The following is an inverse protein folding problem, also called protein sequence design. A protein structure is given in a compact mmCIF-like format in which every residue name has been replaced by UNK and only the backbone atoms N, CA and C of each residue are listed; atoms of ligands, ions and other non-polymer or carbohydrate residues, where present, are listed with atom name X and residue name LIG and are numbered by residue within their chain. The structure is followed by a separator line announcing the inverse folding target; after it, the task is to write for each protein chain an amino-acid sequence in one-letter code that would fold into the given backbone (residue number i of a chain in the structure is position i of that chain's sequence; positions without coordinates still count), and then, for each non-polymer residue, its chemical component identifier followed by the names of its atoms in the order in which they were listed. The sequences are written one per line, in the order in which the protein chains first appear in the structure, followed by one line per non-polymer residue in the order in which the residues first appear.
data_IF_201187644928
#
_entry.id   IF_201187644928
#
_cell.length_a   1.000
_cell.length_b   1.000
_cell.length_c   1.000
_cell.angle_alpha   90.00
_cell.angle_beta   90.00
_cell.angle_gamma   90.00
#
_symmetry.space_group_name_H-M   'P 1'
#
loop_
_entity.id
_entity.type
_entity.pdbx_description
1 polymer ?
#
# COMPACT_ATOMS: atom_id res chain seq x y z
N UNK A 1 -32.74 -13.13 21.27
CA UNK A 1 -31.38 -14.33 20.90
C UNK A 1 -30.88 -13.52 19.47
N UNK A 2 -31.90 -13.23 18.62
CA UNK A 2 -31.40 -13.15 17.22
C UNK A 2 -31.42 -11.31 17.14
N UNK A 3 -32.05 -10.63 18.00
CA UNK A 3 -31.70 -9.28 18.31
C UNK A 3 -30.27 -9.13 18.48
N UNK A 4 -30.02 -9.70 19.50
CA UNK A 4 -28.50 -9.91 19.78
C UNK A 4 -27.53 -9.57 18.99
N UNK A 5 -28.06 -10.99 18.38
CA UNK A 5 -26.94 -11.63 17.55
C UNK A 5 -27.00 -10.11 16.50
N UNK A 6 -27.96 -9.79 15.99
CA UNK A 6 -27.64 -8.52 14.81
C UNK A 6 -27.48 -7.47 15.38
N UNK A 7 -27.61 -6.69 16.32
CA UNK A 7 -27.11 -5.44 17.26
C UNK A 7 -25.51 -5.86 17.35
N UNK A 8 -25.29 -7.25 17.83
CA UNK A 8 -23.58 -7.43 18.20
C UNK A 8 -22.72 -7.59 16.89
N UNK A 9 -23.37 -7.71 15.88
CA UNK A 9 -22.87 -7.84 14.41
C UNK A 9 -22.35 -6.58 13.57
N UNK A 10 -23.78 -5.39 14.23
CA UNK A 10 -23.54 -4.08 13.85
C UNK A 10 -22.74 -3.40 14.76
N UNK A 11 -22.84 -3.58 15.84
CA UNK A 11 -21.71 -3.04 16.69
C UNK A 11 -20.18 -3.55 16.64
N UNK A 12 -20.24 -4.71 15.86
CA UNK A 12 -19.25 -4.83 15.74
C UNK A 12 -18.22 -4.26 14.07
N UNK A 13 -19.27 -3.88 13.45
CA UNK A 13 -19.08 -3.56 11.89
C UNK A 13 -18.56 -2.17 12.03
N UNK A 14 -17.19 -2.59 11.60
CA UNK A 14 -15.74 -1.40 11.84
C UNK A 14 -16.43 -0.49 10.64
N UNK A 15 -16.47 0.88 10.36
CA UNK A 15 -16.73 1.94 9.58
C UNK A 15 -15.83 1.30 8.39
N UNK A 16 -16.89 1.19 7.62
CA UNK A 16 -16.22 1.26 5.87
C UNK A 16 -15.02 1.85 5.21
N UNK A 17 -14.78 2.66 5.93
CA UNK A 17 -13.54 3.57 6.24
C UNK A 17 -12.39 2.77 6.34
N UNK A 18 -12.35 2.85 7.86
CA UNK A 18 -11.28 1.94 8.75
C UNK A 18 -11.02 0.32 7.91
N UNK A 19 -12.14 -0.09 7.57
CA UNK A 19 -12.12 -1.66 6.74
C UNK A 19 -11.08 -1.19 5.51
N UNK A 20 -11.36 0.11 4.50
CA UNK A 20 -10.75 -0.19 3.50
C UNK A 20 -9.09 0.37 3.52
N UNK A 21 -8.98 1.07 4.67
CA UNK A 21 -7.49 1.58 4.98
C UNK A 21 -6.76 0.79 6.56
N UNK A 22 -7.67 -0.55 6.21
CA UNK A 22 -6.80 -0.96 7.31
C UNK A 22 -5.63 -1.54 7.00
N UNK A 23 -4.43 -1.02 8.11
CA UNK A 23 -3.35 -1.05 8.36
C UNK A 23 -2.45 -0.09 7.14
N UNK A 24 -2.58 0.71 6.52
CA UNK A 24 -1.77 1.37 6.11
C UNK A 24 -2.80 3.25 5.98
N UNK A 25 -2.07 4.23 5.90
CA UNK A 25 -2.59 5.79 6.56
C UNK A 25 -2.45 5.93 5.21
N UNK A 26 -4.14 6.88 5.20
CA UNK A 26 -5.11 7.29 4.14
C UNK A 26 -4.22 8.75 3.93
N UNK A 27 -4.87 9.22 2.59
CA UNK A 27 -3.76 10.78 2.35
C UNK A 27 -5.27 11.62 2.33
N UNK A 28 -4.71 12.64 2.95
CA UNK A 28 -6.07 13.66 3.31
C UNK A 28 -6.15 14.75 1.83
N UNK A 29 -5.01 15.09 1.17
CA UNK A 29 -5.09 15.83 -0.09
C UNK A 29 -4.56 15.15 -1.18
N UNK A 30 -4.80 15.75 -2.27
CA UNK A 30 -4.56 14.96 -3.47
C UNK A 30 -2.73 14.62 -4.00
N UNK A 31 -2.13 15.39 -3.16
CA UNK A 31 -0.41 15.65 -3.25
C UNK A 31 -0.03 14.69 -2.40
N UNK A 32 -0.28 14.39 -1.21
CA UNK A 32 0.24 14.21 -0.15
C UNK A 32 0.30 12.19 -0.80
N UNK A 33 0.38 11.41 -1.37
CA UNK A 33 0.15 10.43 -1.71
C UNK A 33 1.68 9.55 -1.24
N UNK A 34 2.47 10.12 -1.24
CA UNK A 34 4.17 9.90 -1.21
C UNK A 34 4.14 10.00 0.33
N UNK A 35 3.96 11.21 1.09
CA UNK A 35 4.01 10.78 2.61
C UNK A 35 3.11 10.38 3.34
N UNK A 36 1.77 9.74 2.73
CA UNK A 36 1.32 8.70 3.54
C UNK A 36 1.19 7.36 3.16
N UNK A 37 2.23 7.38 2.12
CA UNK A 37 2.67 5.88 1.81
C UNK A 37 4.05 5.48 2.34
N UNK A 38 4.96 6.97 2.99
CA UNK A 38 5.76 7.04 3.83
C UNK A 38 5.46 6.66 5.29
N UNK A 39 4.67 7.14 5.47
CA UNK A 39 3.85 7.23 7.04
C UNK A 39 3.76 5.43 7.38
N UNK A 40 3.05 4.86 6.71
CA UNK A 40 2.22 3.07 6.07
C UNK A 40 4.13 2.53 6.34
N UNK A 41 5.39 3.17 5.70
CA UNK A 41 6.39 2.24 5.58
C UNK A 41 6.59 1.92 6.82
N UNK A 42 7.24 3.19 7.68
CA UNK A 42 7.37 3.46 8.74
C UNK A 42 6.85 3.19 9.93
N UNK A 43 5.40 3.31 10.15
CA UNK A 43 4.69 2.38 10.63
C UNK A 43 4.67 0.94 10.70
N UNK A 44 5.08 0.36 9.55
CA UNK A 44 5.26 -1.61 9.49
C UNK A 44 6.65 -1.81 9.71
N UNK A 45 7.40 -1.05 9.60
CA UNK A 45 8.90 -0.84 10.59
C UNK A 45 8.98 -0.56 11.57
N UNK A 46 8.14 0.26 12.72
CA UNK A 46 8.31 0.41 13.98
C UNK A 46 9.08 1.66 14.19
N UNK A 47 9.32 2.48 13.30
CA UNK A 47 9.82 3.56 13.10
C UNK A 47 8.86 4.72 13.33
N UNK A 48 9.46 5.34 14.90
CA UNK A 48 8.16 6.78 14.95
C UNK A 48 8.83 7.81 13.84
N UNK A 49 7.58 8.79 13.19
CA UNK A 49 7.65 9.73 12.42
C UNK A 49 8.40 11.02 13.23
N UNK A 50 8.86 11.71 12.35
CA UNK A 50 9.67 12.82 12.61
C UNK A 50 9.03 13.76 12.30
N UNK A 51 8.68 15.18 12.69
CA UNK A 51 8.25 16.38 12.06
C UNK A 51 9.25 17.00 11.45
N UNK A 52 8.86 17.73 10.36
CA UNK A 52 9.76 18.72 9.73
C UNK A 52 10.59 18.21 8.39
N UNK A 53 10.99 17.08 8.29
CA UNK A 53 11.91 15.81 7.59
C UNK A 53 11.03 16.36 5.93
N UNK A 54 10.16 16.25 5.60
CA UNK A 54 9.34 16.94 4.76
C UNK A 54 9.78 18.37 4.01
N UNK A 55 9.61 18.74 4.80
CA UNK A 55 10.09 20.14 4.69
C UNK A 55 11.28 20.91 4.25
N UNK A 56 12.13 19.73 4.45
CA UNK A 56 13.69 19.75 4.61
C UNK A 56 13.65 19.04 2.88
N UNK A 57 13.41 18.14 2.51
CA UNK A 57 13.11 17.65 1.32
C UNK A 57 12.19 17.50 -0.13
N UNK A 58 11.42 18.36 0.34
CA UNK A 58 10.56 19.00 -0.43
C UNK A 58 10.10 20.47 -0.85
N UNK A 59 10.02 21.10 -2.02
CA UNK A 59 9.48 22.31 -2.24
C UNK A 59 7.98 22.60 -2.70
N UNK A 60 7.27 23.16 -1.55
CA UNK A 60 5.74 23.85 -1.72
C UNK A 60 5.29 23.95 -3.04
N UNK A 61 4.40 23.07 -3.61
CA UNK A 61 3.80 23.30 -4.68
C UNK A 61 4.79 22.74 -5.97
N UNK A 62 6.02 22.03 -5.40
CA UNK A 62 6.42 21.46 -6.51
C UNK A 62 6.28 19.81 -6.40
N UNK A 63 6.21 18.61 -7.43
CA UNK A 63 6.11 17.37 -7.36
C UNK A 63 6.98 16.79 -6.70
N UNK A 64 6.44 15.87 -5.97
CA UNK A 64 7.35 14.84 -5.22
C UNK A 64 7.96 13.37 -5.90
N UNK A 65 8.77 13.39 -5.90
CA UNK A 65 9.74 12.01 -6.55
C UNK A 65 10.20 11.64 -6.15
N UNK A 66 10.65 10.03 -6.79
CA UNK A 66 11.49 9.04 -5.63
C UNK A 66 13.09 9.26 -5.14
N UNK A 67 13.53 10.68 -5.76
CA UNK A 67 14.95 10.97 -4.93
C UNK A 67 14.44 11.84 -3.89
N UNK A 68 13.49 12.39 -3.63
CA UNK A 68 12.58 12.72 -2.69
C UNK A 68 12.80 11.93 -1.49
N UNK A 69 11.80 11.33 -1.91
CA UNK A 69 11.57 9.76 -1.05
C UNK A 69 12.73 8.85 -0.69
N UNK A 70 13.40 8.97 -1.58
CA UNK A 70 15.21 8.71 -1.03
C UNK A 70 15.83 9.26 -0.01
N UNK A 71 15.91 10.70 -0.19
CA UNK A 71 16.22 11.47 0.87
C UNK A 71 15.62 11.58 2.28
N UNK A 72 13.93 11.55 2.32
CA UNK A 72 13.20 11.04 2.95
C UNK A 72 13.90 9.81 4.34
N UNK A 73 13.61 8.74 3.43
CA UNK A 73 14.29 7.68 4.31
C UNK A 73 15.66 7.57 4.93
N UNK A 74 16.57 8.36 4.04
CA UNK A 74 18.14 8.09 4.28
C UNK A 74 18.18 8.94 6.17
N UNK A 75 16.88 10.23 6.00
CA UNK A 75 17.05 10.75 7.66
C UNK A 75 16.38 9.67 8.48
N UNK A 76 16.08 8.62 8.37
CA UNK A 76 15.92 7.21 8.91
C UNK A 76 16.35 6.63 9.40
N UNK A 77 17.52 6.60 8.41
CA UNK A 77 19.00 5.78 8.18
C UNK A 77 18.00 4.19 7.45
N UNK A 78 17.06 4.37 6.97
CA UNK A 78 16.63 3.14 6.05
C UNK A 78 17.26 3.52 4.43
N UNK A 79 17.90 2.72 3.96
CA UNK A 79 18.38 2.87 2.20
C UNK A 79 17.24 2.61 1.62
N UNK A 80 17.35 3.06 0.58
CA UNK A 80 16.18 3.12 -0.42
C UNK A 80 16.71 3.05 -2.00
N UNK A 81 16.50 2.15 -2.78
CA UNK A 81 17.45 2.33 -3.88
C UNK A 81 15.79 1.94 -5.26
N UNK A 82 16.13 2.98 -6.06
CA UNK A 82 15.31 2.88 -7.26
C UNK A 82 15.64 2.02 -8.38
N UNK A 83 14.63 1.47 -8.91
CA UNK A 83 14.58 0.41 -10.19
C UNK A 83 13.47 0.80 -11.05
N UNK A 84 13.89 0.49 -11.96
CA UNK A 84 13.08 0.49 -13.48
C UNK A 84 12.81 -0.97 -13.82
N UNK A 85 11.58 -1.69 -13.59
CA UNK A 85 11.51 -3.15 -13.77
C UNK A 85 10.28 -3.62 -14.93
N UNK A 86 10.52 -4.71 -15.40
CA UNK A 86 9.57 -4.92 -16.45
C UNK A 86 8.75 -6.08 -15.58
N UNK A 87 7.25 -6.20 -16.18
CA UNK A 87 6.54 -7.18 -15.35
C UNK A 87 7.22 -8.40 -14.40
N UNK A 88 8.25 -9.00 -15.12
CA UNK A 88 8.59 -10.50 -14.93
C UNK A 88 9.68 -10.37 -13.64
N UNK A 89 10.55 -9.73 -14.04
CA UNK A 89 11.04 -9.24 -12.70
C UNK A 89 10.09 -8.83 -11.61
N UNK A 90 9.34 -7.90 -11.92
CA UNK A 90 8.44 -7.38 -10.85
C UNK A 90 7.77 -8.39 -10.20
N UNK A 91 7.03 -9.43 -10.78
CA UNK A 91 6.15 -10.37 -10.44
C UNK A 91 7.49 -11.42 -9.39
N UNK A 92 8.31 -11.95 -10.36
CA UNK A 92 8.98 -12.54 -9.75
C UNK A 92 9.65 -11.99 -8.01
N UNK A 93 10.15 -11.14 -7.91
CA UNK A 93 10.00 -10.30 -6.68
C UNK A 93 9.12 -10.78 -6.14
N UNK A 94 7.74 -10.62 -6.17
CA UNK A 94 6.76 -10.40 -4.86
C UNK A 94 6.39 -11.91 -4.52
N UNK A 95 6.55 -12.79 -6.16
CA UNK A 95 6.42 -13.90 -5.37
C UNK A 95 7.28 -14.53 -4.18
N UNK A 96 8.60 -14.16 -4.45
CA UNK A 96 9.72 -14.87 -3.50
C UNK A 96 9.91 -13.84 -2.25
N UNK A 97 9.30 -12.54 -2.06
CA UNK A 97 9.62 -11.75 -0.81
C UNK A 97 8.56 -11.03 -0.63
N UNK A 98 7.16 -12.29 -0.53
CA UNK A 98 5.96 -11.54 0.08
C UNK A 98 6.00 -10.91 1.36
N UNK A 99 5.93 -9.94 1.14
CA UNK A 99 5.27 -8.84 2.83
C UNK A 99 7.00 -7.98 2.67
N UNK A 100 7.45 -7.85 1.74
CA UNK A 100 8.96 -6.95 1.26
C UNK A 100 7.77 -5.91 0.68
N UNK A 101 7.58 -4.54 1.17
CA UNK A 101 7.04 -3.51 0.37
C UNK A 101 7.92 -2.84 -1.13
N UNK A 102 7.04 -2.63 -1.79
CA UNK A 102 7.86 -1.79 -2.87
C UNK A 102 7.11 -0.49 -2.68
N UNK A 103 7.53 0.69 -3.12
CA UNK A 103 6.72 1.91 -2.94
C UNK A 103 6.69 1.91 -4.91
N UNK A 104 5.73 2.21 -5.49
CA UNK A 104 5.45 1.99 -7.04
C UNK A 104 5.04 3.22 -7.25
N UNK A 105 5.30 3.60 -8.82
CA UNK A 105 4.43 5.07 -9.19
C UNK A 105 3.91 4.57 -10.55
N UNK A 106 2.17 5.00 -10.08
CA UNK A 106 1.37 5.01 -11.12
C UNK A 106 1.36 6.40 -12.00
N UNK A 107 1.15 6.48 -13.47
CA UNK A 107 1.43 7.53 -14.21
C UNK A 107 -0.08 7.98 -14.68
N UNK A 108 -1.10 7.78 -13.44
CA UNK A 108 -2.57 8.17 -13.73
C UNK A 108 -2.53 9.82 -13.03
N UNK A 109 -2.91 10.04 -13.62
CA UNK A 109 -3.44 12.25 -13.28
C UNK A 109 -1.82 12.96 -13.60
N UNK A 110 -1.45 13.50 -12.61
CA UNK A 110 -0.10 14.11 -12.40
C UNK A 110 0.88 13.06 -11.99
N UNK A 111 0.49 11.68 -11.93
CA UNK A 111 1.88 10.84 -11.26
C UNK A 111 0.79 10.60 -9.43
N UNK A 112 1.08 9.46 -9.29
CA UNK A 112 0.48 8.77 -7.69
C UNK A 112 1.60 7.76 -7.50
N UNK A 113 1.92 7.76 -6.00
CA UNK A 113 2.54 6.83 -5.17
C UNK A 113 1.56 5.93 -4.51
N UNK A 114 2.04 4.62 -4.27
CA UNK A 114 1.55 3.71 -4.18
C UNK A 114 2.26 2.73 -3.38
N UNK A 115 1.86 1.71 -2.33
CA UNK A 115 3.07 0.80 -2.10
C UNK A 115 1.96 -0.91 -2.31
N UNK A 116 2.87 -1.75 -2.59
CA UNK A 116 2.72 -3.37 -3.48
C UNK A 116 3.44 -3.95 -2.31
N UNK A 117 3.26 -5.08 -1.88
CA UNK A 117 3.97 -6.00 -1.05
C UNK A 117 3.45 -7.61 -1.04
N UNK A 118 2.69 -8.08 -2.46
CA UNK A 118 1.79 -9.33 -1.93
C UNK A 118 1.25 -9.69 -3.71
N UNK A 119 1.90 -10.72 -4.30
CA UNK A 119 1.17 -11.10 -4.80
C UNK A 119 -0.11 -12.35 -5.06
N UNK A 120 -1.05 -12.25 -5.72
CA UNK A 120 -2.55 -13.36 -5.52
C UNK A 120 -2.91 -14.01 -6.41
N UNK A 121 -3.62 -14.61 -6.88
CA UNK A 121 -4.66 -14.90 -7.87
C UNK A 121 -5.48 -14.02 -8.54
N UNK A 122 -5.70 -12.84 -7.47
CA UNK A 122 -6.63 -11.57 -7.54
C UNK A 122 -6.11 -10.70 -8.52
N UNK A 123 -4.75 -10.65 -7.90
CA UNK A 123 -3.90 -9.60 -8.73
C UNK A 123 -2.84 -9.12 -7.96
N UNK A 124 -2.48 -8.06 -8.37
CA UNK A 124 -1.43 -7.22 -7.13
C UNK A 124 -1.80 -6.92 -6.03
N UNK A 125 -1.64 -6.88 -4.84
CA UNK A 125 -1.71 -6.30 -4.04
C UNK A 125 -1.42 -4.94 -3.41
N UNK A 126 -2.32 -3.85 -3.15
CA UNK A 126 -2.11 -2.25 -3.51
C UNK A 126 -2.76 -1.84 -2.42
N UNK A 127 -1.44 -1.04 -1.30
CA UNK A 127 -1.82 -0.19 -0.53
C UNK A 127 -2.36 1.31 -1.09
N UNK A 128 -2.74 1.83 -1.69
CA UNK A 128 -2.76 3.13 -2.05
C UNK A 128 -3.68 3.96 -1.28
N UNK A 129 -2.93 4.74 -0.97
CA UNK A 129 -3.48 6.45 0.01
C UNK A 129 -4.49 6.98 -0.28
N UNK A 130 -5.16 7.23 -1.77
CA UNK A 130 -6.65 7.28 -1.98
C UNK A 130 -7.69 6.47 -2.00
N UNK A 131 -7.20 5.10 -2.43
CA UNK A 131 -8.21 3.68 -2.68
C UNK A 131 -8.61 2.84 -1.48
N UNK A 132 -7.37 3.25 -0.41
CA UNK A 132 -7.07 1.89 0.70
C UNK A 132 -5.88 0.85 -0.16
N UNK A 133 -6.92 -0.37 0.83
CA UNK A 133 -6.12 -1.68 0.26
C UNK A 133 -7.19 -2.50 -0.58
N UNK A 134 -6.15 -3.01 -1.66
CA UNK A 134 -7.19 -3.79 -2.28
C UNK A 134 -6.07 -4.63 -3.87
N UNK A 135 -6.90 -5.63 -4.08
CA UNK A 135 -5.81 -6.68 -5.20
C UNK A 135 -6.96 -5.70 -6.53
N UNK A 136 -5.24 -5.23 -6.89
CA UNK A 136 -5.91 -4.78 -8.77
C UNK A 136 -5.12 -6.17 -9.93
N UNK A 137 -6.57 -6.43 -10.23
CA UNK A 137 -5.97 -7.48 -11.35
C UNK A 137 -4.58 -7.07 -12.30
N UNK A 138 -3.88 -7.49 -12.55
CA UNK A 138 -2.47 -7.62 -13.61
C UNK A 138 -2.64 -6.78 -14.55
N UNK A 139 -3.58 -6.84 -15.55
CA UNK A 139 -3.62 -6.19 -16.60
C UNK A 139 -3.84 -4.66 -16.30
N UNK A 140 -4.71 -4.60 -15.03
CA UNK A 140 -5.02 -2.94 -14.87
C UNK A 140 -3.94 -2.97 -14.30
N UNK A 141 -3.22 -3.36 -13.22
CA UNK A 141 -1.84 -3.05 -12.50
C UNK A 141 -0.98 -2.86 -13.68
N UNK A 142 -0.63 -3.36 -14.80
CA UNK A 142 0.35 -3.06 -15.80
C UNK A 142 -0.27 -2.36 -16.36
N UNK A 143 -1.34 -1.59 -16.42
CA UNK A 143 -1.74 -0.14 -17.33
C UNK A 143 -1.03 0.86 -16.36
N UNK A 144 -1.33 0.58 -15.34
CA UNK A 144 -1.19 2.18 -14.63
C UNK A 144 0.25 1.85 -13.96
N UNK A 145 0.98 1.08 -14.09
CA UNK A 145 2.27 0.98 -13.50
C UNK A 145 3.24 1.68 -14.61
N UNK A 146 4.01 2.20 -14.37
CA UNK A 146 4.78 2.88 -14.76
C UNK A 146 6.32 2.43 -15.19
N UNK A 147 6.38 1.19 -14.48
CA UNK A 147 7.62 0.47 -14.39
C UNK A 147 8.60 0.74 -13.29
N UNK A 148 8.53 1.91 -12.84
CA UNK A 148 9.21 2.97 -11.49
C UNK A 148 9.01 2.32 -10.42
N UNK A 149 9.83 1.72 -9.46
CA UNK A 149 9.85 1.18 -7.92
C UNK A 149 10.63 1.90 -7.19
N UNK A 150 10.84 2.01 -5.69
CA UNK A 150 11.40 1.92 -4.86
C UNK A 150 11.84 0.79 -3.82
N UNK A 151 12.59 0.05 -3.63
CA UNK A 151 12.55 -0.32 -3.36
C UNK A 151 13.57 -0.64 -1.89
N UNK A 152 13.43 -1.19 -0.66
CA UNK A 152 14.10 -1.22 0.97
C UNK A 152 14.83 -2.26 1.15
N UNK A 153 16.52 -2.19 0.81
CA UNK A 153 16.80 -3.65 1.11
C UNK A 153 16.87 -4.32 2.74
N UNK A 154 16.51 -3.19 3.62
CA UNK A 154 16.08 -3.99 4.91
C UNK A 154 14.98 -3.71 5.11
N UNK A 155 13.93 -3.92 4.74
CA UNK A 155 12.30 -3.58 5.19
C UNK A 155 11.80 -5.06 4.19
N UNK A 156 12.24 -6.52 4.53
CA UNK A 156 12.18 -7.92 4.55
C UNK A 156 11.03 -8.24 4.87
N UNK A 157 9.95 -8.48 4.65
CA UNK A 157 8.69 -9.48 5.55
C UNK A 157 8.40 -8.59 6.49
N UNK A 158 7.45 -7.80 6.64
CA UNK A 158 7.34 -6.79 7.79
C UNK A 158 5.58 -7.47 8.38
N UNK A 159 5.33 -8.09 9.59
CA UNK A 159 4.63 -8.44 9.95
C UNK A 159 3.61 -7.99 9.81
N UNK A 160 3.46 -6.69 9.81
CA UNK A 160 2.14 -5.93 9.50
C UNK A 160 2.13 -5.61 8.27
N UNK A 161 2.50 -5.90 7.12
CA UNK A 161 2.63 -5.71 5.78
C UNK A 161 1.80 -7.47 5.45
N UNK A 162 2.21 -7.95 6.08
CA UNK A 162 2.09 -9.66 5.76
C UNK A 162 0.35 -9.92 6.83
N UNK A 163 -0.30 -9.32 7.75
CA UNK A 163 -1.43 -8.98 8.56
C UNK A 163 -2.51 -8.07 7.73
N UNK A 164 -1.96 -7.04 6.79
CA UNK A 164 -2.77 -6.48 5.84
C UNK A 164 -2.99 -7.20 4.59
N UNK A 165 -1.83 -8.25 4.00
CA UNK A 165 -2.39 -9.18 2.73
C UNK A 165 -3.09 -10.38 3.42
N UNK A 166 -2.80 -10.81 4.89
CA UNK A 166 -4.10 -12.05 5.25
C UNK A 166 -5.44 -11.32 5.18
N UNK A 167 -5.59 -10.11 5.78
CA UNK A 167 -6.71 -9.55 6.21
C UNK A 167 -7.49 -9.46 4.71
N UNK A 168 -6.36 -8.81 3.31
CA UNK A 168 -7.55 -8.69 2.16
C UNK A 168 -7.60 -9.78 1.83
N UNK A 169 -6.41 -10.89 1.71
CA UNK A 169 -6.90 -12.22 1.06
C UNK A 169 -8.32 -12.77 1.56
N UNK A 170 -8.65 -12.50 3.25
CA UNK A 170 -9.86 -12.86 3.37
C UNK A 170 -11.24 -12.10 2.92
N UNK A 171 -10.99 -10.70 3.04
CA UNK A 171 -11.95 -10.21 2.80
C UNK A 171 -12.33 -10.32 1.17
N UNK A 172 -11.26 -10.54 0.07
CA UNK A 172 -11.54 -10.88 -0.57
C UNK A 172 -12.47 -12.22 -1.10
N UNK A 173 -11.49 -13.31 -0.58
CA UNK A 173 -12.41 -14.83 -0.37
C UNK A 173 -14.05 -15.24 -0.34
N UNK A 174 -14.21 -14.26 0.72
CA UNK A 174 -15.48 -13.58 1.22
C UNK A 174 -16.43 -12.66 0.32
N UNK A 175 -16.01 -11.80 -0.89
CA UNK A 175 -17.02 -11.32 -1.56
C UNK A 175 -16.64 -12.29 -2.68
N UNK A 176 -16.06 -13.20 -2.95
CA UNK A 176 -16.26 -14.35 -3.94
C UNK A 176 -17.11 -15.12 -3.79
N UNK A 177 -16.81 -15.79 -2.46
CA UNK A 177 -18.35 -16.42 -1.46
C UNK A 177 -19.08 -16.14 -1.94
N UNK A 178 -19.70 -14.94 -1.98
CA UNK A 178 -21.13 -14.38 -1.76
C UNK A 178 -21.34 -13.92 -3.08
N UNK A 179 -20.38 -13.69 -4.09
CA UNK A 179 -21.05 -13.68 -5.62
C UNK A 179 -21.41 -14.68 -5.54
N UNK A 180 -20.57 -15.87 -5.54
CA UNK A 180 -21.20 -17.14 -6.05
C UNK A 180 -22.68 -17.67 -5.52
N UNK A 181 -22.55 -16.68 -4.57
CA UNK A 181 -24.29 -16.89 -3.30
C UNK A 181 -25.69 -16.37 -4.26
N UNK A 182 -25.15 -15.82 -5.48
CA UNK A 182 -26.55 -14.84 -5.88
C UNK A 182 -27.51 -16.08 -6.38
N UNK A 183 -28.53 -16.16 -5.91
CA UNK A 183 -29.85 -17.16 -6.29
C UNK A 183 -30.09 -16.98 -7.86
#
# INVERSE_FOLDING_TARGET
MWLVLALTLLAHSAPWLELTYSGITPQLYEWDCAPACADTLLSWSQIPVQDGIWEEVTEPGKPISFRHLQHYFAAYSLEAAGYRLDWDAFSSFLEENRGTPLLVHFTEGKGHFALVWDLAPEGVLTGDPAHGVQFIPERHFRYLWSGAVLHFPDLHRLSDALAVSDAARGRAQLLQAVGMIRP
#
